data_IF_181697265113
#
_entry.id   IF_181697265113
#
_cell.length_a   1.000
_cell.length_b   1.000
_cell.length_c   1.000
_cell.angle_alpha   90.00
_cell.angle_beta   90.00
_cell.angle_gamma   90.00
#
_symmetry.space_group_name_H-M   'P 1'
#
loop_
_entity.id
_entity.type
_entity.pdbx_description
1 polymer ?
#
# COMPACT_ATOMS: atom_id res chain seq x y z
N UNK A 1 -40.03 53.36 56.43
CA UNK A 1 -38.81 52.97 56.89
C UNK A 1 -38.15 52.13 56.32
N UNK A 2 -36.76 52.10 55.77
CA UNK A 2 -35.96 50.95 55.39
C UNK A 2 -35.10 50.35 56.59
N UNK A 3 -34.70 49.35 56.49
CA UNK A 3 -34.42 48.39 57.93
C UNK A 3 -33.12 47.53 57.06
N UNK A 4 -31.94 46.89 57.48
CA UNK A 4 -30.88 46.51 56.19
C UNK A 4 -30.30 45.32 57.66
N UNK A 5 -30.52 44.22 56.91
CA UNK A 5 -29.96 43.03 57.81
C UNK A 5 -28.78 42.35 57.27
N UNK A 6 -27.54 41.99 58.39
CA UNK A 6 -26.32 41.97 58.02
C UNK A 6 -26.44 40.26 57.81
N UNK A 7 -25.45 40.03 57.01
CA UNK A 7 -25.34 38.56 56.40
C UNK A 7 -25.89 37.32 57.75
N UNK A 8 -26.18 36.35 57.68
CA UNK A 8 -26.47 35.46 58.70
C UNK A 8 -27.54 34.56 58.37
N UNK A 9 -28.33 33.59 59.30
CA UNK A 9 -29.54 32.82 59.08
C UNK A 9 -30.10 33.34 60.08
N UNK A 10 -31.80 33.48 60.34
CA UNK A 10 -32.71 34.73 60.68
C UNK A 10 -33.38 33.57 61.41
N UNK A 11 -33.99 32.87 62.56
CA UNK A 11 -35.07 32.04 62.66
C UNK A 11 -36.74 32.35 62.54
N UNK A 12 -37.02 31.45 62.03
CA UNK A 12 -38.66 31.84 62.15
C UNK A 12 -39.18 32.90 63.62
N UNK A 13 -39.29 34.06 63.09
CA UNK A 13 -39.77 34.61 64.60
C UNK A 13 -38.74 35.97 64.66
N UNK A 14 -37.30 35.82 64.23
CA UNK A 14 -36.26 36.16 64.92
C UNK A 14 -36.06 37.95 64.44
N UNK A 15 -36.71 38.14 63.58
CA UNK A 15 -37.22 39.66 62.46
C UNK A 15 -38.70 39.55 62.74
N UNK A 16 -38.74 40.88 63.34
CA UNK A 16 -39.92 41.44 63.56
C UNK A 16 -40.00 42.90 63.46
N UNK A 17 -41.64 43.28 63.09
CA UNK A 17 -41.76 44.95 62.95
C UNK A 17 -42.94 45.04 63.72
N UNK A 18 -42.92 46.01 64.67
CA UNK A 18 -44.24 47.12 65.35
C UNK A 18 -44.58 48.10 65.41
N UNK A 19 -45.36 48.95 65.66
CA UNK A 19 -45.88 50.13 65.85
C UNK A 19 -46.02 50.59 66.92
N UNK A 20 -45.72 52.04 67.04
CA UNK A 20 -45.91 52.67 68.18
C UNK A 20 -46.54 53.98 67.67
N UNK A 21 -47.73 54.25 68.75
CA UNK A 21 -48.60 55.37 68.34
C UNK A 21 -48.19 56.84 68.74
N UNK A 22 -48.53 57.82 68.19
CA UNK A 22 -48.25 59.25 69.06
C UNK A 22 -48.37 59.07 70.47
N UNK A 23 -49.34 58.39 71.16
CA UNK A 23 -49.64 58.11 72.21
C UNK A 23 -49.12 57.39 73.18
N UNK A 24 -47.72 56.82 72.79
CA UNK A 24 -46.40 55.63 73.16
C UNK A 24 -47.60 54.27 73.19
N UNK A 25 -48.96 53.87 72.75
CA UNK A 25 -49.38 52.67 72.39
C UNK A 25 -48.63 51.46 71.71
N UNK A 26 -47.90 50.44 71.79
CA UNK A 26 -47.58 49.59 71.02
C UNK A 26 -48.05 48.88 70.66
N UNK A 27 -48.15 48.03 69.40
CA UNK A 27 -49.27 47.54 68.62
C UNK A 27 -47.99 46.03 69.52
N UNK A 28 -49.07 44.65 68.54
CA UNK A 28 -48.33 43.38 68.96
C UNK A 28 -47.44 43.51 67.44
N UNK A 29 -46.13 42.36 67.40
CA UNK A 29 -45.18 42.38 66.80
C UNK A 29 -45.79 41.59 65.36
N UNK A 30 -45.44 41.99 64.09
CA UNK A 30 -45.88 40.68 63.17
C UNK A 30 -43.86 40.40 62.72
N UNK A 31 -43.99 39.17 62.43
CA UNK A 31 -43.10 38.16 62.38
C UNK A 31 -42.62 38.04 60.81
N UNK A 32 -41.25 38.19 60.48
CA UNK A 32 -40.85 36.85 59.10
C UNK A 32 -40.81 35.75 59.26
N UNK A 33 -41.15 34.75 58.90
CA UNK A 33 -40.68 33.43 58.39
C UNK A 33 -38.93 33.30 58.61
N UNK A 34 -38.46 32.37 58.68
CA UNK A 34 -37.17 31.83 58.53
C UNK A 34 -36.39 32.72 57.20
N UNK A 35 -35.42 33.44 57.50
CA UNK A 35 -34.46 34.15 55.98
C UNK A 35 -33.19 33.51 56.61
N UNK A 36 -32.52 33.57 55.33
CA UNK A 36 -30.58 33.44 54.77
C UNK A 36 -30.60 34.49 54.47
N UNK A 37 -29.80 35.34 55.08
CA UNK A 37 -29.05 36.48 53.52
C UNK A 37 -27.73 35.91 53.79
N UNK A 38 -27.35 35.66 52.71
CA UNK A 38 -25.83 34.98 52.09
C UNK A 38 -25.40 36.28 50.76
N UNK A 39 -24.60 36.88 51.14
CA UNK A 39 -23.94 37.23 50.42
C UNK A 39 -22.70 37.20 49.44
N UNK A 40 -21.74 35.77 50.06
CA UNK A 40 -20.41 35.07 49.51
C UNK A 40 -20.60 34.30 48.42
N UNK A 41 -20.24 34.91 47.37
CA UNK A 41 -20.14 33.92 46.20
C UNK A 41 -18.88 32.83 46.48
N UNK A 42 -19.49 31.35 45.79
CA UNK A 42 -18.65 30.02 46.31
C UNK A 42 -17.00 30.72 45.67
N UNK A 43 -16.45 29.82 46.12
CA UNK A 43 -15.14 29.44 45.73
C UNK A 43 -15.69 29.38 43.71
N UNK A 44 -13.91 30.02 43.19
CA UNK A 44 -13.44 30.07 42.09
C UNK A 44 -13.19 28.78 41.66
N UNK A 45 -13.82 27.90 40.69
CA UNK A 45 -13.60 26.55 40.12
C UNK A 45 -12.60 26.22 39.29
N UNK A 46 -11.84 25.00 39.24
CA UNK A 46 -10.78 24.63 38.57
C UNK A 46 -11.01 24.45 37.14
N UNK A 47 -10.37 24.86 36.58
CA UNK A 47 -10.85 24.08 34.75
C UNK A 47 -12.02 23.49 34.63
N UNK A 48 -12.95 23.84 33.42
CA UNK A 48 -13.53 22.53 33.25
C UNK A 48 -12.49 21.56 32.43
N UNK A 49 -12.95 20.15 31.96
CA UNK A 49 -12.23 19.03 31.81
C UNK A 49 -13.02 18.51 30.59
N UNK A 50 -12.72 18.20 29.20
CA UNK A 50 -13.16 17.88 28.05
C UNK A 50 -13.38 16.04 28.48
N UNK A 51 -14.80 15.26 28.52
CA UNK A 51 -14.45 14.13 28.39
C UNK A 51 -13.68 13.31 27.37
N UNK A 52 -13.14 12.11 27.75
CA UNK A 52 -12.58 11.26 26.67
C UNK A 52 -13.53 10.85 26.02
N UNK A 53 -14.61 10.90 26.39
CA UNK A 53 -15.53 10.49 25.04
C UNK A 53 -15.89 11.71 23.66
N UNK A 54 -15.79 12.97 24.39
CA UNK A 54 -15.38 14.07 23.50
C UNK A 54 -14.37 14.70 22.70
N UNK A 55 -13.47 14.01 23.33
CA UNK A 55 -12.08 14.09 22.88
C UNK A 55 -11.24 13.20 22.16
N UNK A 56 -11.41 13.25 20.89
CA UNK A 56 -11.56 12.18 19.92
C UNK A 56 -10.44 11.92 18.77
N UNK A 57 -10.15 11.05 18.42
CA UNK A 57 -8.59 11.33 17.62
C UNK A 57 -7.76 10.34 18.55
N UNK A 58 -6.57 10.55 18.03
CA UNK A 58 -5.69 10.16 18.23
C UNK A 58 -4.98 9.99 19.75
N UNK A 59 -5.66 11.30 20.58
CA UNK A 59 -4.62 11.31 21.80
C UNK A 59 -6.37 11.83 22.63
N UNK A 60 -6.64 11.42 23.81
CA UNK A 60 -7.88 11.87 24.61
C UNK A 60 -7.61 12.42 25.44
N UNK A 61 -6.10 13.53 25.34
CA UNK A 61 -6.11 14.39 26.18
C UNK A 61 -5.34 15.85 25.87
N UNK A 62 -5.20 15.76 24.34
CA UNK A 62 -5.37 17.08 23.65
C UNK A 62 -5.55 18.20 23.31
N UNK A 63 -7.17 17.94 23.57
CA UNK A 63 -8.42 18.84 23.56
C UNK A 63 -8.59 19.27 21.98
N UNK A 64 -8.05 17.88 20.99
CA UNK A 64 -8.27 18.32 19.46
C UNK A 64 -9.42 17.73 19.41
N UNK A 65 -10.48 17.62 18.97
CA UNK A 65 -11.90 17.09 18.83
C UNK A 65 -12.86 16.78 17.35
N UNK A 66 -13.11 16.34 16.62
CA UNK A 66 -13.98 15.83 15.57
C UNK A 66 -15.18 16.18 16.34
N UNK A 67 -15.47 16.26 17.61
CA UNK A 67 -17.10 15.94 18.09
C UNK A 67 -17.22 17.69 18.24
N UNK A 68 -18.31 18.21 17.88
CA UNK A 68 -18.83 19.29 17.71
C UNK A 68 -19.98 19.82 18.91
N UNK A 69 -19.88 18.25 19.64
CA UNK A 69 -20.72 19.13 20.52
C UNK A 69 -20.05 18.79 22.08
N UNK A 70 -18.87 19.35 22.37
CA UNK A 70 -18.50 18.49 23.08
C UNK A 70 -19.37 18.72 24.50
N UNK A 71 -18.71 17.40 25.68
CA UNK A 71 -19.33 17.51 27.18
C UNK A 71 -18.18 17.97 27.57
N UNK A 72 -18.44 18.35 28.64
CA UNK A 72 -17.64 19.37 29.72
C UNK A 72 -17.55 19.03 31.32
N UNK A 73 -16.83 18.68 31.70
CA UNK A 73 -17.35 18.22 33.14
C UNK A 73 -16.20 18.94 34.29
N UNK A 74 -16.42 18.63 35.49
CA UNK A 74 -15.50 19.38 36.50
C UNK A 74 -16.03 19.04 37.82
N UNK A 75 -15.50 19.43 38.92
CA UNK A 75 -15.76 19.05 40.43
C UNK A 75 -15.36 20.09 41.37
N UNK A 76 -15.94 20.12 42.62
CA UNK A 76 -15.72 20.94 43.83
C UNK A 76 -16.50 22.10 43.91
N UNK A 77 -17.70 21.71 43.34
CA UNK A 77 -18.88 22.81 43.72
C UNK A 77 -19.48 22.58 44.90
N UNK A 78 -20.65 22.89 45.49
CA UNK A 78 -20.94 22.81 46.17
C UNK A 78 -22.72 22.06 45.81
N UNK A 79 -23.01 20.93 46.53
CA UNK A 79 -24.52 20.46 46.00
C UNK A 79 -25.82 21.15 46.25
N UNK A 80 -26.75 21.26 44.95
CA UNK A 80 -27.41 22.24 44.71
C UNK A 80 -27.56 23.49 43.97
N UNK A 81 -25.83 23.77 44.20
CA UNK A 81 -25.64 25.23 43.55
C UNK A 81 -25.54 25.10 41.50
N UNK A 82 -25.90 25.80 40.97
CA UNK A 82 -25.58 26.00 39.51
C UNK A 82 -24.34 26.14 39.11
N UNK A 83 -23.58 25.25 38.05
CA UNK A 83 -22.68 25.62 37.29
C UNK A 83 -23.01 26.24 35.50
N UNK A 84 -22.35 26.69 35.46
CA UNK A 84 -22.44 27.72 34.26
C UNK A 84 -21.40 27.52 33.30
N UNK A 85 -21.41 27.09 32.33
CA UNK A 85 -19.85 26.82 31.36
C UNK A 85 -20.26 28.06 30.55
N UNK A 86 -19.29 28.84 30.10
CA UNK A 86 -18.63 29.63 28.69
C UNK A 86 -18.22 29.14 28.08
N UNK A 87 -17.89 29.58 26.92
CA UNK A 87 -17.26 29.27 25.40
C UNK A 87 -16.75 30.74 25.22
N UNK A 88 -15.86 31.51 24.86
CA UNK A 88 -15.13 32.38 24.41
C UNK A 88 -15.72 33.67 25.66
N UNK A 89 -16.49 33.33 26.60
CA UNK A 89 -17.47 34.28 27.64
C UNK A 89 -18.62 34.65 27.62
N UNK A 90 -19.38 33.67 26.55
CA UNK A 90 -20.87 33.86 26.64
C UNK A 90 -21.06 32.17 27.03
N UNK A 91 -22.14 32.10 27.65
CA UNK A 91 -23.00 31.45 28.73
C UNK A 91 -23.59 30.17 27.43
N UNK A 92 -22.90 28.97 27.98
CA UNK A 92 -23.11 27.79 26.59
C UNK A 92 -23.91 26.55 27.33
N UNK A 93 -24.29 26.90 28.33
CA UNK A 93 -25.32 25.48 29.23
C UNK A 93 -25.00 25.57 30.78
N UNK A 94 -25.89 25.35 31.40
CA UNK A 94 -25.98 25.27 32.71
C UNK A 94 -26.08 23.93 33.56
N UNK A 95 -25.80 23.02 34.36
CA UNK A 95 -25.94 22.27 35.05
C UNK A 95 -26.04 22.41 36.70
N UNK A 96 -27.21 21.60 37.51
CA UNK A 96 -27.16 21.50 38.59
C UNK A 96 -25.87 20.81 39.30
N UNK A 97 -24.91 20.96 40.23
CA UNK A 97 -24.16 20.53 41.40
C UNK A 97 -24.75 19.40 41.77
N UNK A 98 -24.31 17.94 41.67
CA UNK A 98 -24.51 17.19 42.15
C UNK A 98 -24.22 16.75 43.79
N UNK A 99 -24.41 15.57 44.30
CA UNK A 99 -24.38 15.69 45.87
C UNK A 99 -23.00 15.16 45.97
N UNK A 100 -22.03 15.00 44.95
CA UNK A 100 -20.42 14.49 45.01
C UNK A 100 -19.92 15.63 44.71
N UNK A 101 -20.24 16.80 44.23
CA UNK A 101 -19.67 18.28 44.40
C UNK A 101 -19.63 18.15 42.44
N UNK A 102 -20.03 17.46 41.76
CA UNK A 102 -19.51 17.09 40.29
C UNK A 102 -20.75 17.68 39.28
N UNK A 103 -20.54 18.30 38.49
CA UNK A 103 -21.31 18.57 37.12
C UNK A 103 -20.87 18.08 36.06
N UNK A 104 -21.84 17.71 34.39
CA UNK A 104 -21.42 18.06 33.28
C UNK A 104 -22.74 18.46 32.73
N UNK A 105 -21.92 19.08 31.37
CA UNK A 105 -22.55 20.04 30.43
C UNK A 105 -22.01 19.83 28.91
N UNK A 106 -23.48 19.44 28.25
CA UNK A 106 -22.93 18.80 26.83
C UNK A 106 -23.62 20.19 26.03
N UNK A 107 -22.49 20.98 25.35
CA UNK A 107 -22.77 21.83 24.96
C UNK A 107 -23.87 21.88 23.22
N UNK A 108 -24.97 23.14 22.63
CA UNK A 108 -24.94 22.84 21.34
C UNK A 108 -23.51 22.66 20.26
N UNK A 109 -24.53 22.67 19.49
CA UNK A 109 -23.21 22.51 18.37
C UNK A 109 -22.65 23.74 17.66
N UNK A 110 -20.93 23.56 17.98
CA UNK A 110 -19.77 24.47 16.91
C UNK A 110 -19.33 24.34 15.75
N UNK A 111 -18.87 25.04 15.00
CA UNK A 111 -18.39 25.10 14.53
C UNK A 111 -16.79 24.88 14.24
N UNK A 112 -16.40 24.69 13.39
CA UNK A 112 -14.68 24.40 13.69
C UNK A 112 -14.12 25.81 13.86
N UNK A 113 -13.05 25.25 15.14
CA UNK A 113 -12.45 26.51 15.61
C UNK A 113 -11.71 26.18 16.83
N UNK A 114 -10.86 26.72 17.91
CA UNK A 114 -10.36 26.73 18.35
C UNK A 114 -11.47 27.84 19.62
N UNK A 115 -11.32 27.46 21.11
CA UNK A 115 -12.16 27.86 22.04
C UNK A 115 -11.58 28.04 23.36
N UNK A 116 -12.13 29.31 23.86
CA UNK A 116 -11.86 28.95 25.45
C UNK A 116 -13.02 29.31 26.53
N UNK A 117 -12.37 27.15 26.66
CA UNK A 117 -14.21 26.94 27.34
C UNK A 117 -13.57 27.56 29.36
N UNK A 118 -14.34 28.32 29.81
CA UNK A 118 -14.75 28.47 31.26
C UNK A 118 -16.21 28.20 31.86
N UNK A 119 -15.51 28.21 33.59
CA UNK A 119 -17.27 27.61 34.21
C UNK A 119 -17.14 28.94 35.07
N UNK A 120 -18.12 29.09 35.40
CA UNK A 120 -18.16 29.49 37.48
C UNK A 120 -19.40 28.78 38.12
N UNK A 121 -19.78 28.81 39.21
CA UNK A 121 -20.70 28.43 40.45
C UNK A 121 -21.59 29.51 40.68
N UNK A 122 -22.94 29.41 40.39
CA UNK A 122 -24.04 30.30 40.90
C UNK A 122 -24.43 29.59 42.31
N UNK A 123 -24.29 29.83 43.49
CA UNK A 123 -25.15 29.30 44.67
C UNK A 123 -26.80 29.34 44.48
N UNK A 124 -27.66 28.88 45.64
CA UNK A 124 -29.02 29.07 45.98
C UNK A 124 -29.62 29.91 46.37
N UNK A 125 -28.56 31.10 46.58
CA UNK A 125 -28.98 32.73 46.76
C UNK A 125 -28.48 33.70 45.78
N UNK A 126 -28.04 32.95 44.61
CA UNK A 126 -27.38 33.97 43.23
C UNK A 126 -26.08 34.60 43.44
N UNK A 127 -25.80 34.48 44.22
CA UNK A 127 -23.87 34.96 44.32
C UNK A 127 -23.56 33.83 43.63
N UNK A 128 -22.65 34.72 42.29
CA UNK A 128 -21.76 33.66 41.43
C UNK A 128 -20.16 33.95 41.69
N UNK A 129 -19.76 33.07 41.34
CA UNK A 129 -17.98 32.95 41.56
C UNK A 129 -17.92 33.61 40.39
N UNK A 130 -16.07 34.09 40.20
CA UNK A 130 -15.43 33.91 39.29
C UNK A 130 -15.19 33.24 38.41
N UNK A 131 -15.05 33.54 37.18
CA UNK A 131 -15.06 31.98 36.17
C UNK A 131 -13.42 31.50 36.30
N UNK A 132 -13.76 30.63 35.72
CA UNK A 132 -12.19 29.09 36.15
C UNK A 132 -11.09 29.85 35.50
N UNK A 133 -9.93 29.37 35.22
CA UNK A 133 -8.96 29.38 34.18
C UNK A 133 -9.70 28.98 33.38
N UNK A 134 -8.80 29.52 31.77
CA UNK A 134 -9.55 28.80 30.59
C UNK A 134 -9.07 27.48 30.04
N UNK A 135 -9.91 26.82 29.32
CA UNK A 135 -9.70 25.03 29.25
C UNK A 135 -9.40 25.78 27.77
N UNK A 136 -8.49 25.20 26.71
CA UNK A 136 -8.47 25.93 25.25
C UNK A 136 -8.60 24.77 24.25
N UNK A 137 -9.69 24.63 23.82
CA UNK A 137 -10.22 23.41 22.92
C UNK A 137 -10.35 23.89 21.36
N UNK A 138 -9.82 22.78 20.98
CA UNK A 138 -9.97 22.90 19.38
C UNK A 138 -10.80 21.42 18.58
N UNK A 139 -12.23 22.40 18.06
CA UNK A 139 -13.42 21.50 17.18
C UNK A 139 -13.13 21.90 15.50
N UNK A 140 -12.51 20.19 15.44
CA UNK A 140 -12.23 19.92 13.62
C UNK A 140 -13.36 19.46 13.09
N UNK A 141 -13.97 18.92 12.62
CA UNK A 141 -15.05 18.11 11.73
C UNK A 141 -14.64 18.19 10.41
N UNK A 142 -13.65 18.64 9.90
CA UNK A 142 -13.43 18.81 8.38
C UNK A 142 -12.66 17.53 8.38
N UNK A 143 -13.48 16.48 7.04
CA UNK A 143 -12.15 15.35 7.23
C UNK A 143 -10.98 16.05 6.06
N UNK A 144 -10.03 15.18 6.18
CA UNK A 144 -8.79 15.11 5.67
C UNK A 144 -9.24 15.23 4.02
N UNK A 145 -8.18 15.40 2.95
CA UNK A 145 -8.57 15.32 1.51
C UNK A 145 -8.17 13.98 1.39
N UNK A 146 -8.93 12.82 0.48
CA UNK A 146 -8.51 11.72 0.03
C UNK A 146 -7.25 11.66 -0.47
N UNK A 147 -6.38 10.58 -0.36
CA UNK A 147 -4.99 9.97 -0.30
C UNK A 147 -5.16 9.71 -2.03
N UNK A 148 -4.08 10.07 -2.23
CA UNK A 148 -3.44 9.27 -3.61
C UNK A 148 -2.60 8.10 -3.58
N UNK A 149 -2.83 7.34 -4.18
CA UNK A 149 -2.43 5.79 -4.64
C UNK A 149 -1.94 4.77 -5.94
N UNK A 150 -0.59 4.49 -6.07
CA UNK A 150 -0.55 3.95 -7.50
C UNK A 150 0.54 3.01 -7.61
N UNK A 151 1.14 2.19 -8.34
CA UNK A 151 1.75 1.27 -8.90
C UNK A 151 3.13 2.52 -8.84
N UNK A 152 4.11 2.16 -7.97
CA UNK A 152 5.43 3.18 -8.01
C UNK A 152 6.13 2.60 -9.34
N UNK A 153 6.15 1.09 -10.01
CA UNK A 153 6.55 0.82 -11.20
C UNK A 153 5.48 -0.26 -11.38
N UNK A 154 4.48 0.07 -12.96
CA UNK A 154 4.20 -1.26 -13.55
C UNK A 154 5.34 -1.55 -14.33
N UNK A 155 5.81 -3.49 -14.42
CA UNK A 155 6.29 -4.02 -14.93
C UNK A 155 6.50 -4.65 -16.03
N UNK A 156 7.32 -4.87 -16.64
CA UNK A 156 7.12 -6.17 -17.50
C UNK A 156 6.99 -5.58 -19.50
N UNK A 157 5.69 -6.29 -20.34
CA UNK A 157 5.81 -5.99 -21.58
C UNK A 157 4.96 -4.45 -22.03
N UNK A 158 3.88 -4.44 -20.73
CA UNK A 158 2.92 -3.12 -20.60
C UNK A 158 2.99 -2.70 -19.82
N UNK A 159 3.63 -1.14 -19.39
CA UNK A 159 3.53 -0.64 -18.81
C UNK A 159 2.90 0.60 -17.79
N UNK A 160 1.21 -0.44 -18.24
CA UNK A 160 0.12 0.43 -17.92
C UNK A 160 -0.88 -0.88 -17.51
N UNK A 161 -0.65 -1.97 -17.88
CA UNK A 161 -1.40 -3.28 -17.50
C UNK A 161 -2.12 -3.58 -16.12
N UNK A 162 -0.95 -3.13 -15.34
CA UNK A 162 -1.14 -3.46 -14.00
C UNK A 162 -0.57 -5.09 -13.46
N UNK A 163 0.37 -5.53 -14.22
CA UNK A 163 1.06 -6.97 -14.27
C UNK A 163 2.21 -6.50 -14.20
N UNK A 164 2.62 -6.90 -12.55
CA UNK A 164 4.22 -6.76 -12.47
C UNK A 164 5.07 -7.40 -11.18
N UNK A 165 5.86 -7.81 -11.39
CA UNK A 165 6.81 -7.86 -10.40
C UNK A 165 7.26 -7.02 -8.93
N UNK A 166 6.69 -5.83 -9.52
CA UNK A 166 7.27 -4.78 -8.05
C UNK A 166 5.62 -4.67 -7.76
N UNK A 167 5.63 -5.19 -5.98
CA UNK A 167 4.10 -4.85 -5.49
C UNK A 167 4.28 -3.14 -5.04
N UNK A 168 4.85 -2.69 -4.99
CA UNK A 168 5.82 -1.43 -4.35
C UNK A 168 4.19 -0.22 -4.35
N UNK A 169 3.59 0.16 -3.68
CA UNK A 169 2.13 1.03 -4.21
C UNK A 169 3.11 2.81 -3.15
N UNK A 170 3.16 3.62 -4.05
CA UNK A 170 3.17 4.33 -3.58
C UNK A 170 2.02 5.23 -3.17
N UNK A 171 2.04 6.40 -1.58
CA UNK A 171 0.57 6.95 -1.28
C UNK A 171 1.08 8.40 -1.39
N UNK A 172 0.72 9.29 -1.59
CA UNK A 172 0.66 10.70 -1.47
C UNK A 172 -0.42 11.47 -0.98
N UNK A 173 -0.42 12.52 -1.04
CA UNK A 173 -1.73 13.44 0.10
C UNK A 173 -1.81 13.60 0.95
N UNK A 174 -0.80 12.65 1.98
CA UNK A 174 -0.92 12.30 3.76
C UNK A 174 -1.21 13.67 4.30
N UNK A 175 -1.83 14.49 4.76
CA UNK A 175 -1.79 15.30 5.59
C UNK A 175 -1.23 15.48 6.70
N UNK A 176 0.18 16.50 7.21
CA UNK A 176 0.44 16.88 8.72
C UNK A 176 -0.07 16.25 9.76
N UNK A 177 0.20 15.52 10.53
CA UNK A 177 0.22 14.78 11.76
C UNK A 177 -0.91 13.76 11.77
N UNK A 178 -1.87 13.69 10.45
CA UNK A 178 -2.69 12.50 10.02
C UNK A 178 -1.56 11.20 10.15
N UNK A 179 -2.51 10.10 10.60
CA UNK A 179 -2.72 8.92 10.28
C UNK A 179 -2.93 8.42 9.08
N UNK A 180 -2.30 6.66 8.38
CA UNK A 180 -3.02 6.58 7.51
C UNK A 180 -2.76 5.08 7.45
N UNK A 181 -3.84 4.61 6.51
CA UNK A 181 -4.65 2.87 6.49
C UNK A 181 -4.61 2.56 5.24
N UNK A 182 -4.23 1.02 4.95
CA UNK A 182 -4.61 0.54 3.49
C UNK A 182 -5.43 -0.71 3.96
N UNK A 183 -6.11 -0.84 3.32
CA UNK A 183 -6.79 -2.39 2.89
C UNK A 183 -6.32 -3.21 2.01
N UNK A 184 -6.32 -4.45 1.84
CA UNK A 184 -6.28 -5.62 0.51
C UNK A 184 -6.94 -6.45 0.22
N UNK A 185 -7.98 -5.93 1.20
CA UNK A 185 -9.70 -7.30 1.05
C UNK A 185 -10.80 -6.37 1.23
N UNK A 186 -10.40 -5.34 0.43
CA UNK A 186 -11.84 -4.42 -0.21
C UNK A 186 -12.64 -3.60 1.24
N UNK A 187 -11.55 -3.26 2.22
CA UNK A 187 -11.73 -2.47 3.31
C UNK A 187 -12.24 -3.39 4.70
N UNK A 188 -12.19 -4.26 4.62
CA UNK A 188 -12.45 -5.87 5.48
C UNK A 188 -11.82 -5.45 6.86
N UNK A 189 -10.38 -5.59 6.30
CA UNK A 189 -9.43 -5.24 7.52
C UNK A 189 -8.44 -4.15 6.56
N UNK A 190 -8.17 -3.16 7.87
CA UNK A 190 -7.06 -2.05 7.78
C UNK A 190 -5.84 -2.48 8.65
N UNK A 191 -4.69 -1.98 8.15
CA UNK A 191 -3.93 -1.75 8.22
C UNK A 191 -2.79 -0.32 8.42
N UNK A 192 -2.00 0.09 9.74
CA UNK A 192 -1.34 0.85 9.35
C UNK A 192 0.05 1.37 8.67
N UNK A 193 -0.36 2.39 8.04
CA UNK A 193 0.74 2.61 6.97
C UNK A 193 1.78 3.59 7.63
N UNK A 194 2.95 3.47 7.17
CA UNK A 194 4.12 3.92 7.68
C UNK A 194 5.03 4.99 6.61
N UNK A 195 5.21 6.12 6.62
CA UNK A 195 6.22 6.48 5.63
C UNK A 195 5.51 6.98 4.17
N UNK A 196 5.43 6.75 3.18
CA UNK A 196 4.79 7.46 2.02
C UNK A 196 4.56 5.79 0.73
N UNK A 197 4.90 4.63 1.58
CA UNK A 197 3.99 3.51 -0.04
C UNK A 197 4.05 2.39 1.59
N UNK A 198 3.41 1.41 0.72
CA UNK A 198 3.75 0.06 1.39
C UNK A 198 3.67 -1.07 0.01
N UNK A 199 3.63 -2.50 0.68
CA UNK A 199 4.49 -3.70 -0.46
C UNK A 199 3.09 -4.55 -0.52
N UNK A 200 2.75 -4.92 -1.73
CA UNK A 200 1.67 -6.04 -1.96
C UNK A 200 2.57 -7.29 -1.79
N UNK A 201 1.71 -8.16 -1.25
CA UNK A 201 2.24 -9.50 -1.78
C UNK A 201 2.20 -10.04 -3.05
N UNK A 202 2.66 -11.24 -3.74
CA UNK A 202 2.66 -12.35 -4.72
C UNK A 202 0.94 -12.68 -4.62
N UNK A 203 -0.13 -12.18 -5.48
CA UNK A 203 -1.06 -12.20 -5.48
C UNK A 203 -1.79 -11.35 -7.03
N UNK A 204 -3.09 -11.24 -7.00
CA UNK A 204 -4.05 -10.86 -7.60
C UNK A 204 -5.13 -10.43 -6.82
N UNK A 205 -5.43 -8.73 -6.89
CA UNK A 205 -5.95 -7.88 -6.14
C UNK A 205 -7.13 -7.31 -7.07
N UNK A 206 -8.48 -7.88 -6.88
CA UNK A 206 -9.48 -7.35 -7.82
C UNK A 206 -9.83 -5.75 -7.65
N UNK A 207 -10.46 -5.24 -8.47
CA UNK A 207 -10.75 -4.10 -8.05
C UNK A 207 -11.17 -3.73 -6.98
N UNK A 208 -10.91 -2.61 -6.41
CA UNK A 208 -11.35 -1.89 -5.51
C UNK A 208 -10.81 -2.77 -4.16
N UNK A 209 -10.05 -3.75 -4.13
CA UNK A 209 -9.36 -4.83 -3.42
C UNK A 209 -8.59 -3.97 -2.21
N UNK A 210 -7.80 -3.20 -3.00
CA UNK A 210 -6.41 -2.12 -2.46
C UNK A 210 -7.23 -1.04 -2.48
N UNK A 211 -6.85 -0.16 -1.05
CA UNK A 211 -7.88 0.62 -1.08
C UNK A 211 -6.98 1.41 0.04
N UNK A 212 -6.74 3.07 0.28
CA UNK A 212 -6.24 3.83 1.50
C UNK A 212 -7.01 4.76 1.81
N UNK A 213 -6.63 5.38 2.91
CA UNK A 213 -7.40 6.14 3.91
C UNK A 213 -6.56 6.84 5.20
N UNK A 214 -6.77 8.29 5.38
CA UNK A 214 -6.06 8.55 6.46
C UNK A 214 -7.48 9.02 7.44
N UNK A 215 -6.36 9.47 8.53
CA UNK A 215 -7.50 10.21 9.85
C UNK A 215 -6.88 11.33 10.25
N UNK A 216 -6.92 12.42 10.67
CA UNK A 216 -6.42 13.54 11.22
C UNK A 216 -5.88 13.40 12.58
N UNK A 217 -5.90 14.38 13.02
CA UNK A 217 -5.87 14.91 14.63
C UNK A 217 -6.65 14.81 15.34
N UNK A 218 -7.77 15.52 14.90
CA UNK A 218 -9.26 15.11 15.53
C UNK A 218 -10.02 13.90 15.50
N UNK A 219 -9.58 12.82 14.73
CA UNK A 219 -10.81 11.64 14.60
C UNK A 219 -11.32 11.84 13.21
N UNK A 220 -10.86 12.85 12.37
CA UNK A 220 -12.00 12.70 11.00
C UNK A 220 -11.22 11.82 10.15
N UNK A 221 -12.11 10.92 9.40
CA UNK A 221 -11.96 9.61 8.32
C UNK A 221 -11.77 10.30 7.22
N UNK A 222 -10.82 10.31 6.62
CA UNK A 222 -11.09 11.07 4.82
C UNK A 222 -12.13 9.88 3.89
N UNK A 223 -12.58 10.34 2.56
CA UNK A 223 -13.11 9.43 1.50
C UNK A 223 -11.66 8.51 1.40
N UNK A 224 -11.97 6.97 1.01
CA UNK A 224 -11.30 6.17 0.81
C UNK A 224 -10.59 6.05 -0.99
N UNK A 225 -9.53 5.79 -1.39
CA UNK A 225 -9.08 6.14 -2.23
C UNK A 225 -9.05 4.75 -2.41
N UNK A 226 -9.50 4.20 -4.16
CA UNK A 226 -9.75 2.88 -4.56
C UNK A 226 -8.80 1.96 -5.71
N UNK A 227 -7.92 1.24 -5.94
CA UNK A 227 -7.44 1.19 -6.60
C UNK A 227 -7.81 0.23 -7.91
N UNK A 228 -7.52 -0.15 -9.15
CA UNK A 228 -8.11 -0.88 -10.11
C UNK A 228 -7.81 -2.25 -9.59
N UNK A 229 -8.21 -3.11 -10.87
CA UNK A 229 -7.16 -4.93 -10.42
C UNK A 229 -5.92 -4.43 -10.84
N UNK A 230 -5.04 -5.65 -9.80
CA UNK A 230 -3.66 -5.81 -9.96
C UNK A 230 -2.87 -7.09 -9.86
N UNK A 231 -2.13 -7.07 -10.48
CA UNK A 231 -1.04 -8.43 -10.02
C UNK A 231 0.07 -8.57 -10.03
N UNK A 232 0.38 -9.30 -8.90
CA UNK A 232 1.72 -8.87 -8.53
C UNK A 232 1.68 -10.51 -8.61
N UNK A 233 3.01 -10.57 -9.98
CA UNK A 233 3.30 -11.62 -10.41
C UNK A 233 5.42 -11.56 -9.83
N UNK A 234 5.53 -12.61 -9.03
CA UNK A 234 7.50 -12.70 -8.57
C UNK A 234 7.76 -13.47 -8.82
N UNK A 235 7.29 -15.07 -9.72
CA UNK A 235 7.50 -15.98 -9.57
C UNK A 235 8.42 -16.31 -11.03
N UNK A 236 9.58 -16.58 -11.03
CA UNK A 236 10.22 -16.67 -12.26
C UNK A 236 9.37 -17.98 -13.41
N UNK A 237 9.45 -17.50 -14.28
CA UNK A 237 9.01 -18.41 -15.58
C UNK A 237 10.10 -19.63 -15.82
N UNK A 238 9.61 -21.31 -15.83
CA UNK A 238 10.15 -22.01 -15.74
C UNK A 238 11.27 -22.12 -17.25
N UNK A 239 11.97 -22.67 -16.84
CA UNK A 239 13.26 -22.78 -18.15
C UNK A 239 12.79 -23.10 -19.23
N UNK A 240 12.66 -22.93 -20.69
CA UNK A 240 12.21 -23.35 -22.13
C UNK A 240 13.28 -24.51 -22.58
N UNK A 241 12.79 -25.39 -23.44
CA UNK A 241 13.36 -26.33 -23.62
C UNK A 241 13.63 -26.12 -25.53
N UNK A 242 15.13 -26.42 -25.48
CA UNK A 242 15.52 -26.53 -26.85
C UNK A 242 16.36 -28.08 -27.12
N UNK A 243 15.89 -28.37 -28.49
CA UNK A 243 16.43 -29.13 -29.33
C UNK A 243 16.82 -29.13 -30.66
N UNK A 244 17.28 -29.58 -31.36
CA UNK A 244 17.51 -29.33 -33.04
C UNK A 244 16.92 -29.52 -33.45
N UNK A 245 15.82 -29.31 -34.38
CA UNK A 245 15.23 -29.69 -35.69
C UNK A 245 15.46 -30.94 -36.01
N UNK A 246 16.90 -30.98 -36.55
CA UNK A 246 16.88 -32.62 -37.13
C UNK A 246 18.43 -32.60 -36.94
N UNK A 247 19.24 -33.41 -36.52
CA UNK A 247 20.33 -34.08 -36.49
C UNK A 247 20.95 -34.53 -37.56
N UNK A 248 21.46 -33.81 -38.78
CA UNK A 248 21.43 -34.70 -40.02
C UNK A 248 22.90 -35.16 -40.40
N UNK A 249 23.44 -36.26 -41.16
CA UNK A 249 24.28 -36.53 -41.21
C UNK A 249 24.62 -38.58 -41.12
N UNK A 250 25.58 -38.59 -40.43
CA UNK A 250 25.86 -40.70 -40.61
C UNK A 250 25.32 -40.89 -39.23
N UNK A 251 26.01 -39.76 -37.96
CA UNK A 251 24.98 -40.03 -36.60
C UNK A 251 23.94 -39.02 -36.78
N UNK A 252 22.72 -39.50 -36.21
CA UNK A 252 22.03 -38.44 -35.81
C UNK A 252 21.77 -38.18 -34.31
N UNK A 253 22.77 -38.43 -33.52
CA UNK A 253 23.23 -37.87 -32.29
C UNK A 253 24.57 -37.20 -31.91
N UNK A 254 25.26 -37.02 -32.71
CA UNK A 254 26.92 -36.56 -32.49
C UNK A 254 26.76 -35.25 -32.48
N UNK A 255 25.20 -34.21 -32.59
CA UNK A 255 25.53 -32.59 -32.70
C UNK A 255 26.21 -32.06 -34.25
N UNK A 256 26.47 -33.08 -35.38
CA UNK A 256 27.14 -32.19 -36.33
C UNK A 256 25.67 -32.51 -37.28
N UNK A 257 25.34 -31.25 -37.76
CA UNK A 257 24.32 -31.11 -38.84
C UNK A 257 24.33 -30.33 -39.65
N UNK A 258 23.84 -30.08 -40.90
CA UNK A 258 23.14 -29.41 -41.77
C UNK A 258 22.27 -28.51 -41.56
N UNK A 259 21.48 -28.81 -40.64
CA UNK A 259 20.00 -28.19 -40.18
C UNK A 259 20.27 -27.63 -39.03
N UNK A 260 20.66 -25.86 -39.27
CA UNK A 260 20.75 -24.49 -38.23
C UNK A 260 19.67 -24.59 -37.17
N UNK A 261 18.31 -25.23 -37.47
CA UNK A 261 17.23 -24.89 -36.91
C UNK A 261 17.12 -25.04 -35.43
N UNK A 262 16.63 -24.83 -34.52
CA UNK A 262 16.26 -24.90 -32.90
C UNK A 262 15.08 -24.59 -32.60
N UNK A 263 14.53 -25.85 -32.16
CA UNK A 263 12.85 -25.75 -31.51
C UNK A 263 13.04 -24.90 -30.44
N UNK A 264 11.98 -24.49 -29.66
CA UNK A 264 12.00 -23.76 -28.80
C UNK A 264 10.70 -23.96 -28.27
N UNK A 265 10.12 -24.67 -26.77
CA UNK A 265 9.42 -25.44 -26.33
C UNK A 265 9.00 -24.91 -24.72
N UNK A 266 7.82 -25.11 -24.61
CA UNK A 266 7.54 -25.23 -22.97
C UNK A 266 7.48 -23.32 -22.93
N UNK A 267 7.27 -22.82 -23.53
CA UNK A 267 7.22 -21.22 -23.26
C UNK A 267 5.81 -20.89 -22.79
N UNK A 268 5.69 -19.79 -21.84
CA UNK A 268 4.64 -19.73 -20.81
C UNK A 268 3.77 -18.78 -22.14
N UNK A 269 2.32 -18.74 -21.90
CA UNK A 269 1.61 -17.87 -22.56
C UNK A 269 1.99 -16.68 -22.40
N UNK A 270 2.03 -15.84 -23.57
CA UNK A 270 2.18 -14.20 -23.35
C UNK A 270 3.42 -13.65 -23.27
N UNK A 271 4.91 -15.01 -22.36
CA UNK A 271 6.02 -14.62 -22.42
C UNK A 271 6.39 -13.90 -23.74
N UNK A 272 7.99 -13.51 -23.63
CA UNK A 272 8.83 -13.11 -24.40
C UNK A 272 10.20 -14.12 -24.33
N UNK A 273 10.82 -14.09 -25.13
CA UNK A 273 11.89 -15.08 -24.82
C UNK A 273 12.90 -14.24 -25.86
N UNK A 274 14.24 -14.41 -25.58
CA UNK A 274 15.19 -14.13 -26.29
C UNK A 274 16.16 -15.64 -26.01
N UNK A 275 17.26 -15.49 -27.65
CA UNK A 275 18.52 -16.64 -27.06
C UNK A 275 19.66 -15.83 -27.26
N UNK A 276 20.84 -16.30 -27.35
CA UNK A 276 22.13 -16.48 -27.08
C UNK A 276 23.02 -17.49 -27.87
N UNK A 277 23.81 -16.76 -28.80
CA UNK A 277 24.66 -17.89 -29.10
C UNK A 277 26.45 -17.83 -28.88
N UNK A 278 26.86 -17.15 -28.00
CA UNK A 278 27.82 -16.13 -26.80
C UNK A 278 27.95 -16.89 -25.62
N UNK A 279 27.21 -18.14 -24.95
CA UNK A 279 26.90 -18.35 -23.69
C UNK A 279 26.22 -17.35 -22.15
N UNK A 280 25.36 -16.47 -23.59
CA UNK A 280 24.61 -15.33 -22.36
C UNK A 280 25.32 -13.95 -22.64
N UNK A 281 26.28 -13.80 -23.08
CA UNK A 281 26.50 -12.41 -23.38
C UNK A 281 25.90 -11.39 -24.19
N UNK A 282 25.59 -11.93 -25.19
CA UNK A 282 24.64 -11.17 -25.69
C UNK A 282 23.09 -11.55 -26.26
N UNK A 283 22.33 -10.77 -26.41
CA UNK A 283 20.76 -11.99 -26.36
C UNK A 283 20.15 -11.21 -27.57
N UNK A 284 18.99 -12.07 -28.44
CA UNK A 284 18.34 -11.52 -29.38
C UNK A 284 17.17 -12.00 -29.16
N UNK A 285 15.91 -10.97 -29.39
CA UNK A 285 15.11 -11.55 -29.16
C UNK A 285 14.07 -12.46 -30.22
N UNK A 286 13.88 -13.82 -29.40
CA UNK A 286 13.38 -14.62 -30.17
C UNK A 286 11.49 -14.26 -31.01
N UNK A 287 11.35 -15.03 -32.42
CA UNK A 287 9.52 -14.78 -32.68
C UNK A 287 9.05 -16.71 -32.90
N UNK A 288 7.90 -16.84 -32.71
CA UNK A 288 7.28 -18.15 -32.63
C UNK A 288 7.97 -18.90 -31.66
N UNK A 289 8.15 -20.17 -32.57
CA UNK A 289 8.89 -21.38 -31.73
C UNK A 289 10.51 -21.57 -31.87
N UNK A 290 11.12 -21.20 -32.74
CA UNK A 290 12.11 -21.88 -33.11
C UNK A 290 13.37 -20.67 -33.70
N UNK A 291 14.08 -20.77 -34.07
CA UNK A 291 15.58 -19.94 -34.99
C UNK A 291 16.54 -20.74 -35.75
N UNK A 292 17.10 -20.48 -36.82
CA UNK A 292 18.23 -20.49 -36.89
C UNK A 292 19.63 -20.39 -36.91
N UNK A 293 20.45 -20.97 -36.58
CA UNK A 293 22.18 -21.39 -35.95
C UNK A 293 22.61 -21.06 -37.41
N UNK A 294 23.33 -19.94 -37.12
CA UNK A 294 24.99 -19.67 -38.77
C UNK A 294 25.75 -20.91 -38.83
N UNK A 295 26.35 -20.71 -39.88
CA UNK A 295 26.98 -22.15 -39.81
C UNK A 295 28.49 -22.11 -38.85
N UNK A 296 29.14 -23.09 -38.15
CA UNK A 296 30.05 -22.54 -37.16
C UNK A 296 30.09 -24.11 -36.12
N UNK A 297 30.94 -23.72 -35.33
CA UNK A 297 30.97 -24.67 -33.79
C UNK A 297 30.40 -24.12 -32.91
N UNK A 298 29.74 -24.52 -32.35
CA UNK A 298 29.27 -24.13 -30.56
C UNK A 298 29.55 -24.61 -29.69
N UNK A 299 29.94 -24.28 -28.62
CA UNK A 299 30.63 -25.06 -27.45
C UNK A 299 29.54 -25.38 -26.58
N UNK A 300 29.71 -26.33 -25.74
CA UNK A 300 28.74 -26.76 -25.01
C UNK A 300 28.27 -25.52 -23.88
N UNK A 301 26.71 -25.05 -23.71
CA UNK A 301 26.24 -23.88 -23.05
C UNK A 301 26.31 -22.35 -23.55
N UNK A 302 27.28 -22.35 -25.01
CA UNK A 302 27.14 -21.29 -25.90
C UNK A 302 25.96 -20.99 -26.42
N UNK A 303 24.95 -21.74 -27.21
CA UNK A 303 23.16 -21.57 -27.39
C UNK A 303 22.75 -21.67 -26.04
N UNK A 304 21.97 -20.11 -25.80
CA UNK A 304 20.89 -20.76 -24.68
C UNK A 304 20.22 -19.94 -25.19
N UNK A 305 18.34 -20.10 -24.05
CA UNK A 305 17.23 -19.32 -24.86
C UNK A 305 16.82 -19.46 -23.06
N UNK A 306 16.06 -17.88 -23.26
CA UNK A 306 15.63 -17.64 -21.53
C UNK A 306 13.90 -17.13 -22.15
N UNK A 307 13.28 -17.32 -21.24
CA UNK A 307 12.20 -16.20 -21.46
C UNK A 307 11.88 -15.91 -20.01
N UNK A 308 10.72 -14.35 -20.40
CA UNK A 308 10.20 -13.15 -19.56
C UNK A 308 9.29 -13.20 -19.98
N UNK A 309 8.23 -13.63 -18.91
CA UNK A 309 6.97 -13.40 -18.65
C UNK A 309 6.04 -11.96 -18.61
N UNK A 310 4.79 -12.19 -18.63
CA UNK A 310 4.11 -10.93 -18.50
C UNK A 310 4.53 -9.88 -17.45
N UNK A 311 4.85 -9.93 -16.11
CA UNK A 311 4.93 -9.37 -15.08
C UNK A 311 6.57 -9.00 -15.30
N UNK A 312 7.15 -9.33 -15.99
CA UNK A 312 8.93 -8.96 -16.24
C UNK A 312 9.64 -10.02 -15.17
N UNK A 313 9.39 -11.03 -14.97
CA UNK A 313 9.91 -12.01 -14.35
C UNK A 313 10.82 -12.56 -15.52
N UNK A 314 12.80 -12.93 -15.36
CA UNK A 314 13.14 -13.66 -16.17
C UNK A 314 13.30 -15.15 -15.47
N UNK A 315 13.28 -16.15 -16.04
CA UNK A 315 13.37 -17.46 -16.05
C UNK A 315 14.67 -17.54 -16.27
N UNK A 316 15.21 -18.73 -15.20
CA UNK A 316 16.63 -19.30 -16.07
C UNK A 316 16.78 -19.95 -17.13
N UNK A 317 17.71 -19.72 -18.15
CA UNK A 317 18.06 -19.90 -19.38
C UNK A 317 18.02 -21.68 -19.69
N UNK A 318 17.88 -22.01 -20.22
CA UNK A 318 18.08 -23.14 -20.97
C UNK A 318 19.01 -23.32 -21.71
N UNK A 319 19.92 -24.60 -22.08
CA UNK A 319 21.41 -24.58 -23.03
C UNK A 319 21.27 -25.97 -24.01
N UNK A 320 21.82 -25.73 -25.07
CA UNK A 320 22.42 -26.73 -26.09
C UNK A 320 23.57 -27.42 -25.66
N UNK A 321 24.15 -28.80 -25.44
CA UNK A 321 25.36 -29.02 -25.67
C UNK A 321 26.08 -28.51 -26.32
N UNK A 322 27.22 -29.23 -26.77
CA UNK A 322 28.36 -28.27 -28.06
C UNK A 322 27.38 -29.38 -29.15
N UNK A 323 27.50 -28.33 -30.41
CA UNK A 323 27.00 -28.83 -31.69
C UNK A 323 28.08 -27.92 -33.04
N UNK A 324 27.70 -28.25 -34.04
CA UNK A 324 28.32 -27.83 -35.10
C UNK A 324 27.58 -27.60 -36.39
N UNK A 325 27.05 -26.36 -37.32
CA UNK A 325 26.15 -26.27 -38.10
C UNK A 325 27.85 -26.39 -39.34
N UNK A 326 27.13 -27.43 -40.12
CA UNK A 326 27.80 -27.55 -41.50
C UNK A 326 26.93 -27.51 -42.68
N UNK A 327 26.65 -26.17 -43.61
CA UNK A 327 26.17 -26.49 -44.05
C UNK A 327 26.38 -26.90 -45.56
N UNK A 328 27.64 -26.43 -45.77
CA UNK A 328 28.89 -26.44 -46.96
C UNK A 328 28.65 -27.83 -47.45
N UNK A 329 28.66 -27.99 -49.11
CA UNK A 329 28.58 -29.55 -49.37
C UNK A 329 30.22 -29.39 -49.83
N UNK A 330 30.33 -30.82 -49.25
CA UNK A 330 32.04 -31.37 -49.85
C UNK A 330 32.12 -30.65 -51.30
N UNK A 331 33.79 -30.23 -51.64
CA UNK A 331 34.23 -30.11 -53.22
C UNK A 331 33.69 -31.46 -53.99
N UNK A 332 33.90 -31.09 -55.33
CA UNK A 332 33.71 -31.81 -56.44
C UNK A 332 34.77 -32.69 -55.92
N UNK A 333 34.83 -33.82 -56.02
CA UNK A 333 35.89 -35.24 -55.69
C UNK A 333 36.65 -34.81 -57.22
N UNK A 334 37.76 -35.52 -57.28
CA UNK A 334 38.56 -35.76 -58.45
C UNK A 334 37.66 -36.45 -59.11
N UNK A 335 37.38 -36.74 -60.36
CA UNK A 335 37.73 -38.36 -61.40
C UNK A 335 37.97 -39.31 -61.06
N UNK A 336 36.88 -40.12 -60.46
CA UNK A 336 37.87 -41.36 -60.93
C UNK A 336 38.42 -42.05 -61.62
N UNK A 337 39.83 -42.83 -61.18
CA UNK A 337 40.72 -43.09 -62.12
C UNK A 337 40.76 -44.60 -61.80
N UNK A 338 40.72 -45.34 -62.95
CA UNK A 338 41.04 -47.01 -62.76
C UNK A 338 42.43 -47.17 -62.36
N UNK A 339 42.62 -48.12 -61.05
CA UNK A 339 44.20 -48.18 -60.40
C UNK A 339 44.79 -49.61 -61.60
N UNK A 340 46.24 -49.35 -61.58
CA UNK A 340 46.98 -49.57 -62.42
C UNK A 340 46.85 -51.04 -61.88
N UNK A 341 46.78 -52.16 -61.36
CA UNK A 341 46.28 -53.50 -61.18
C UNK A 341 44.78 -53.87 -61.98
N UNK A 342 43.89 -52.82 -61.97
CA UNK A 342 43.04 -53.04 -62.60
C UNK A 342 42.99 -52.34 -63.81
N UNK A 343 44.02 -51.46 -64.41
CA UNK A 343 44.21 -51.27 -66.11
C UNK A 343 44.61 -52.30 -66.63
N UNK A 344 43.90 -53.50 -67.22
CA UNK A 344 45.28 -54.52 -67.69
C UNK A 344 45.53 -55.25 -68.98
N UNK A 345 45.02 -53.59 -70.04
CA UNK A 345 45.84 -53.87 -71.31
C UNK A 345 47.10 -53.18 -71.37
N UNK A 346 47.72 -52.81 -72.55
CA UNK A 346 49.16 -52.68 -73.21
C UNK A 346 49.58 -51.80 -72.40
N UNK A 347 48.77 -50.67 -72.08
CA UNK A 347 49.06 -49.22 -71.26
C UNK A 347 48.10 -49.63 -69.83
N UNK A 348 48.83 -48.97 -68.58
CA UNK A 348 48.27 -49.06 -67.59
C UNK A 348 47.26 -47.69 -67.19
N UNK A 349 47.15 -47.12 -68.64
CA UNK A 349 46.40 -45.14 -67.99
C UNK A 349 45.46 -44.96 -69.11
N UNK A 350 45.00 -45.99 -70.15
CA UNK A 350 44.22 -45.51 -71.27
C UNK A 350 43.05 -46.26 -70.85
N UNK A 351 42.54 -46.58 -69.42
CA UNK A 351 40.85 -47.16 -68.83
C UNK A 351 40.83 -48.44 -69.78
N UNK A 352 41.50 -49.03 -70.82
CA UNK A 352 40.86 -49.92 -71.17
C UNK A 352 41.34 -51.39 -70.43
N UNK A 353 40.03 -52.35 -70.08
CA UNK A 353 40.82 -53.28 -69.39
C UNK A 353 39.73 -54.27 -69.54
N UNK A 354 40.32 -55.43 -69.66
CA UNK A 354 39.82 -56.88 -69.55
C UNK A 354 39.36 -57.08 -67.75
N UNK A 355 39.22 -56.81 -66.86
CA UNK A 355 38.97 -56.86 -65.59
C UNK A 355 37.69 -56.74 -65.34
N UNK A 356 36.75 -57.73 -65.16
CA UNK A 356 35.12 -57.71 -64.97
C UNK A 356 34.92 -56.85 -63.70
N UNK A 357 36.08 -57.08 -62.53
CA UNK A 357 35.59 -56.71 -61.20
C UNK A 357 36.78 -55.30 -61.25
N UNK A 358 36.36 -54.54 -61.78
CA UNK A 358 37.59 -52.96 -61.98
C UNK A 358 37.91 -52.22 -60.73
N UNK A 359 38.72 -52.05 -60.18
CA UNK A 359 38.70 -50.93 -58.50
C UNK A 359 39.06 -49.45 -59.33
N UNK A 360 38.59 -48.80 -58.71
CA UNK A 360 38.58 -46.93 -59.12
C UNK A 360 39.27 -46.71 -57.37
N UNK A 361 39.84 -45.94 -57.61
CA UNK A 361 40.52 -44.70 -57.12
C UNK A 361 39.79 -43.47 -56.99
N UNK A 362 39.90 -42.50 -55.88
CA UNK A 362 39.53 -41.15 -56.44
C UNK A 362 40.35 -40.63 -55.17
N UNK A 363 40.56 -39.36 -55.63
CA UNK A 363 41.26 -38.31 -54.52
C UNK A 363 40.11 -37.08 -54.17
N UNK A 364 40.41 -36.28 -53.11
CA UNK A 364 39.79 -34.70 -53.23
C UNK A 364 38.59 -34.41 -51.93
N UNK A 365 38.55 -36.05 -51.49
CA UNK A 365 37.35 -35.81 -50.44
C UNK A 365 38.77 -35.69 -48.85
N UNK A 366 37.70 -35.11 -48.24
CA UNK A 366 37.62 -34.84 -46.49
C UNK A 366 37.94 -35.94 -45.57
N UNK A 367 38.51 -36.36 -44.59
CA UNK A 367 38.24 -37.13 -43.95
C UNK A 367 37.44 -37.22 -43.15
N UNK A 368 36.48 -38.44 -43.36
CA UNK A 368 35.03 -38.47 -43.02
C UNK A 368 33.65 -38.54 -43.64
N UNK A 369 34.19 -38.16 -45.14
CA UNK A 369 33.25 -38.02 -46.00
C UNK A 369 33.01 -39.27 -46.83
N UNK A 370 31.82 -39.58 -46.92
CA UNK A 370 31.61 -40.80 -47.58
C UNK A 370 31.62 -40.60 -49.31
N UNK A 371 32.50 -41.15 -49.98
CA UNK A 371 32.44 -41.31 -51.33
C UNK A 371 31.67 -42.40 -52.13
N UNK A 372 30.73 -42.13 -53.17
CA UNK A 372 29.95 -42.90 -54.11
C UNK A 372 30.10 -43.19 -55.14
N UNK A 373 30.19 -44.35 -55.81
CA UNK A 373 31.01 -44.13 -57.58
C UNK A 373 28.76 -44.63 -57.82
N UNK A 374 28.69 -43.90 -59.05
CA UNK A 374 27.69 -44.26 -59.81
C UNK A 374 28.10 -44.61 -61.00
N UNK A 375 27.13 -45.75 -62.09
CA UNK A 375 27.62 -46.45 -62.80
C UNK A 375 26.27 -46.21 -63.73
#
# INVERSE_FOLDING_TARGET
SNFTLAEGSYANGAVQVRQTDLAGNTGAPASLGALTIDSTAPATPAAPDLIDASDTGASNTDNLTGDNTPTFTGSGGTAGDTATLYIDGVAAGTATIDAGGNWSITTAERADGTYDVTVSFTDTAGNESAQSTALEVTIDTTAPAALTASLNTDTGSAGDDSVTNNGLIDVGNIETGATWQYSTDGGTNWTTGTGTSFTLSEATYAANAVRVRQTDGAGNVSNETVMGSINVDQTNPAAPTLTLAADTGADNSDGITSNGQVNVANLEANSTWEYSTDGGTNWTTGTGSNFTLAEGSYANGAVQVRQTDLAGNTGAPASLGALTIDSTAPATPAAPDLIASSDTGTSDTDNLTGDNTPTFTGSGGTAGDTATLYI
#
